data_IF_824162981118
#
_entry.id   IF_824162981118
#
_cell.length_a   1.000
_cell.length_b   1.000
_cell.length_c   1.000
_cell.angle_alpha   90.00
_cell.angle_beta   90.00
_cell.angle_gamma   90.00
#
_symmetry.space_group_name_H-M   'P 1'
#
loop_
_entity.id
_entity.type
_entity.pdbx_description
1 polymer ?
#
# COMPACT_ATOMS: atom_id res chain seq x y z
N UNK A 1 46.37 30.57 -38.69
CA UNK A 1 44.99 30.05 -38.17
C UNK A 1 46.36 28.43 -38.40
N UNK A 2 45.98 27.40 -37.27
CA UNK A 2 44.97 26.45 -36.69
C UNK A 2 44.97 26.54 -35.50
N UNK A 3 43.51 26.70 -34.95
CA UNK A 3 43.22 26.95 -33.60
C UNK A 3 43.73 25.07 -33.20
N UNK A 4 43.62 24.71 -32.08
CA UNK A 4 44.13 23.45 -31.19
C UNK A 4 42.74 23.65 -29.83
N UNK A 5 41.48 23.37 -30.24
CA UNK A 5 40.93 23.15 -29.39
C UNK A 5 40.44 21.78 -29.42
N UNK A 6 41.11 21.26 -28.46
CA UNK A 6 41.02 19.92 -27.83
C UNK A 6 40.83 19.34 -26.39
N UNK A 7 39.53 20.16 -26.03
CA UNK A 7 38.86 19.87 -24.90
C UNK A 7 38.00 18.98 -25.24
N UNK A 8 37.86 17.86 -25.91
CA UNK A 8 37.28 16.80 -25.90
C UNK A 8 37.01 16.16 -25.02
N UNK A 9 36.45 16.23 -23.90
CA UNK A 9 36.01 15.08 -22.86
C UNK A 9 35.02 14.94 -22.60
N UNK A 10 34.51 13.82 -22.97
CA UNK A 10 32.97 12.92 -22.96
C UNK A 10 31.90 13.42 -24.30
N UNK A 11 32.14 12.38 -24.89
CA UNK A 11 31.54 11.89 -25.94
C UNK A 11 30.21 11.30 -24.99
N UNK A 12 29.14 12.57 -24.79
CA UNK A 12 27.55 12.08 -25.09
C UNK A 12 27.07 11.35 -26.47
N UNK A 13 26.51 9.80 -26.37
CA UNK A 13 26.34 9.74 -27.70
C UNK A 13 24.49 9.93 -27.85
N UNK A 14 23.98 10.47 -28.88
CA UNK A 14 22.87 10.85 -28.78
C UNK A 14 21.89 9.19 -28.89
N UNK A 15 21.44 8.54 -27.97
CA UNK A 15 20.35 7.46 -27.72
C UNK A 15 20.44 6.91 -26.98
N UNK A 16 21.33 7.16 -25.69
CA UNK A 16 21.42 6.55 -24.45
C UNK A 16 20.14 7.07 -23.58
N UNK A 17 18.74 7.51 -24.10
CA UNK A 17 18.12 7.19 -22.80
C UNK A 17 18.41 6.29 -22.15
N UNK A 18 18.98 7.22 -21.02
CA UNK A 18 19.31 5.91 -19.20
C UNK A 18 17.66 5.76 -18.69
N UNK A 19 17.44 4.58 -18.84
CA UNK A 19 15.92 3.90 -18.14
C UNK A 19 15.84 4.37 -17.45
N UNK A 20 14.77 5.53 -17.34
CA UNK A 20 14.56 6.51 -15.54
C UNK A 20 14.15 5.13 -14.84
N UNK A 21 14.87 4.71 -14.06
CA UNK A 21 14.24 4.25 -12.52
C UNK A 21 13.52 5.08 -11.71
N UNK A 22 12.60 5.61 -12.37
CA UNK A 22 11.27 6.14 -11.38
C UNK A 22 11.15 5.16 -10.53
N UNK A 23 11.15 5.90 -9.33
CA UNK A 23 10.85 5.26 -7.96
C UNK A 23 9.27 4.74 -7.98
N UNK A 24 9.37 3.54 -8.47
CA UNK A 24 8.32 2.79 -7.98
C UNK A 24 7.41 2.58 -6.79
N UNK A 25 8.40 3.06 -5.84
CA UNK A 25 8.14 2.73 -4.55
C UNK A 25 6.95 3.78 -4.00
N UNK A 26 6.94 5.12 -4.40
CA UNK A 26 6.36 6.31 -3.88
C UNK A 26 4.68 6.48 -4.36
N UNK A 27 3.69 5.69 -3.92
CA UNK A 27 1.95 5.55 -4.42
C UNK A 27 2.06 7.60 -4.55
N UNK A 28 1.95 7.68 -5.93
CA UNK A 28 1.88 8.92 -6.04
C UNK A 28 0.51 9.59 -6.26
N UNK A 29 -0.66 8.42 -6.21
CA UNK A 29 -1.88 9.01 -6.54
C UNK A 29 -2.52 8.62 -5.11
N UNK A 30 -3.96 9.48 -4.85
CA UNK A 30 -4.76 9.73 -4.04
C UNK A 30 -5.13 8.70 -3.45
N UNK A 31 -5.23 7.58 -4.52
CA UNK A 31 -6.10 6.40 -4.78
C UNK A 31 -5.13 5.29 -3.12
N UNK A 32 -3.86 4.99 -3.93
CA UNK A 32 -2.62 4.54 -3.27
C UNK A 32 -2.75 4.59 -1.54
N UNK A 33 -2.70 6.47 -1.18
CA UNK A 33 -2.54 6.52 0.21
C UNK A 33 -3.74 6.12 0.93
N UNK A 34 -5.20 6.57 0.07
CA UNK A 34 -6.50 6.07 0.78
C UNK A 34 -6.75 4.28 1.36
N UNK A 35 -5.97 3.41 0.11
CA UNK A 35 -5.85 2.21 0.16
C UNK A 35 -4.83 1.88 1.66
N UNK A 36 -3.64 2.30 1.57
CA UNK A 36 -2.86 2.68 3.19
C UNK A 36 -3.45 2.31 4.17
N UNK A 37 -4.15 3.89 4.12
CA UNK A 37 -5.30 4.37 5.51
C UNK A 37 -6.24 3.57 5.54
N UNK A 38 -6.99 2.55 5.15
CA UNK A 38 -8.21 2.42 5.07
C UNK A 38 -7.44 0.71 5.75
N UNK A 39 -6.31 -0.08 5.01
CA UNK A 39 -5.49 -0.84 5.34
C UNK A 39 -4.93 -0.89 6.98
N UNK A 40 -4.19 0.27 6.94
CA UNK A 40 -3.67 0.36 8.67
C UNK A 40 -5.05 0.62 9.55
N UNK A 41 -5.78 1.13 9.34
CA UNK A 41 -6.96 1.17 10.26
C UNK A 41 -8.01 0.05 10.26
N UNK A 42 -7.98 -0.85 8.87
CA UNK A 42 -8.78 -2.07 9.55
C UNK A 42 -7.46 -3.08 9.92
N UNK A 43 -6.35 -2.73 10.24
CA UNK A 43 -5.62 -3.12 10.79
C UNK A 43 -5.44 -2.93 12.21
N UNK A 44 -5.34 -1.94 12.59
CA UNK A 44 -5.74 -1.46 13.81
C UNK A 44 -6.69 -1.79 14.56
N UNK A 45 -7.54 -1.90 14.50
CA UNK A 45 -9.18 -2.26 14.64
C UNK A 45 -8.79 -4.08 14.73
N UNK A 46 -8.30 -5.13 14.42
CA UNK A 46 -7.45 -6.43 14.32
C UNK A 46 -6.68 -6.22 15.90
N UNK A 47 -5.94 -5.29 16.10
CA UNK A 47 -4.83 -5.38 17.32
C UNK A 47 -6.03 -5.47 18.66
N UNK A 48 -5.02 -6.62 19.83
CA UNK A 48 -5.55 -6.53 20.89
C UNK A 48 -6.30 -5.31 21.70
N UNK A 49 -5.95 -4.14 21.66
CA UNK A 49 -6.46 -2.98 22.67
C UNK A 49 -8.00 -2.72 22.32
N UNK A 50 -7.67 -3.12 20.40
CA UNK A 50 -9.35 -2.59 20.07
C UNK A 50 -10.07 -4.06 19.91
N UNK A 51 -9.49 -4.68 19.73
CA UNK A 51 -10.77 -6.32 20.22
C UNK A 51 -10.88 -6.16 21.32
N UNK A 52 -10.65 -5.78 22.16
CA UNK A 52 -10.68 -5.99 24.00
C UNK A 52 -11.78 -4.81 24.58
N UNK A 53 -11.31 -3.62 23.67
CA UNK A 53 -12.21 -2.87 23.37
C UNK A 53 -13.45 -3.24 23.31
N UNK A 54 -13.73 -3.15 22.17
CA UNK A 54 -15.07 -3.26 21.97
C UNK A 54 -15.50 -5.09 21.71
N UNK A 55 -14.93 -5.93 21.80
CA UNK A 55 -15.83 -7.57 21.63
C UNK A 55 -15.11 -8.17 22.51
N UNK A 56 -14.38 -7.91 23.94
CA UNK A 56 -13.94 -8.39 25.17
C UNK A 56 -15.37 -8.78 26.32
N UNK A 57 -16.47 -8.83 25.37
CA UNK A 57 -17.78 -9.40 26.24
C UNK A 57 -18.07 -10.62 25.54
N UNK A 58 -17.76 -11.80 26.17
CA UNK A 58 -17.91 -13.26 26.05
C UNK A 58 -19.54 -13.89 25.83
N UNK A 59 -20.39 -12.70 25.68
CA UNK A 59 -21.63 -12.82 26.15
C UNK A 59 -22.42 -12.98 24.43
N UNK A 60 -22.19 -12.32 23.74
CA UNK A 60 -22.79 -11.66 22.48
C UNK A 60 -22.53 -13.13 21.99
N UNK A 61 -23.27 -13.88 21.15
CA UNK A 61 -23.75 -15.02 19.87
C UNK A 61 -24.03 -14.33 18.99
N UNK A 62 -23.31 -14.65 17.89
CA UNK A 62 -24.52 -14.08 16.58
C UNK A 62 -24.06 -15.45 15.75
N UNK A 63 -25.65 -16.15 15.49
CA UNK A 63 -25.95 -17.27 14.82
C UNK A 63 -24.69 -18.73 15.17
N UNK A 64 -24.74 -18.56 16.70
CA UNK A 64 -24.12 -19.98 17.24
C UNK A 64 -22.34 -19.84 17.45
N UNK A 65 -21.47 -18.62 16.46
CA UNK A 65 -20.31 -18.24 16.57
C UNK A 65 -20.25 -17.21 17.98
N UNK A 66 -19.58 -17.08 18.54
CA UNK A 66 -18.83 -15.89 19.36
C UNK A 66 -18.54 -14.29 18.43
N UNK A 67 -19.35 -13.44 19.11
CA UNK A 67 -19.10 -12.18 18.07
C UNK A 67 -17.88 -11.69 17.92
N UNK A 68 -16.93 -12.13 18.38
CA UNK A 68 -15.50 -11.92 18.25
C UNK A 68 -15.29 -12.82 17.11
N UNK A 69 -15.46 -14.21 16.66
CA UNK A 69 -14.98 -14.41 16.05
C UNK A 69 -15.70 -14.39 14.50
N UNK A 70 -16.94 -13.68 14.43
CA UNK A 70 -18.10 -12.81 13.41
C UNK A 70 -17.14 -11.91 13.20
N UNK A 71 -16.91 -10.90 14.29
CA UNK A 71 -16.18 -9.56 14.24
C UNK A 71 -14.61 -9.85 12.99
N UNK A 72 -13.78 -10.24 13.25
CA UNK A 72 -12.70 -10.33 12.96
C UNK A 72 -12.68 -11.15 11.78
N UNK A 73 -14.23 -11.77 11.48
CA UNK A 73 -14.30 -12.73 10.27
C UNK A 73 -14.58 -11.41 9.20
N UNK A 74 -15.29 -10.54 9.60
CA UNK A 74 -15.62 -9.25 8.60
C UNK A 74 -14.56 -8.83 7.99
N UNK A 75 -13.36 -8.31 9.30
CA UNK A 75 -12.63 -7.28 9.17
C UNK A 75 -11.46 -8.25 8.05
N UNK A 76 -11.10 -9.32 9.03
CA UNK A 76 -10.58 -10.08 7.65
C UNK A 76 -10.81 -9.80 6.23
N UNK A 77 -12.26 -10.03 5.60
CA UNK A 77 -12.87 -10.40 4.67
C UNK A 77 -12.40 -8.35 3.71
N UNK A 78 -12.54 -7.47 4.55
CA UNK A 78 -12.50 -6.14 3.93
C UNK A 78 -11.23 -5.73 3.97
N UNK A 79 -10.07 -6.47 4.66
CA UNK A 79 -8.75 -5.98 4.21
C UNK A 79 -8.48 -7.05 3.20
N UNK A 80 -8.75 -7.98 2.70
CA UNK A 80 -8.51 -8.61 1.75
C UNK A 80 -9.25 -7.78 0.41
N UNK A 81 -10.38 -7.27 0.64
CA UNK A 81 -11.27 -7.11 -0.19
C UNK A 81 -10.36 -5.02 -0.30
N UNK A 82 -9.75 -4.93 0.14
CA UNK A 82 -8.51 -3.39 0.59
C UNK A 82 -7.46 -3.91 -0.22
N UNK A 83 -6.70 -5.12 -0.09
CA UNK A 83 -5.99 -5.41 -1.11
C UNK A 83 -6.21 -6.15 -2.42
N UNK A 84 -7.42 -6.14 -2.72
CA UNK A 84 -7.67 -6.80 -4.23
C UNK A 84 -8.49 -5.23 -4.81
N UNK A 85 -8.96 -4.23 -4.11
CA UNK A 85 -9.21 -3.16 -4.67
C UNK A 85 -8.08 -2.45 -4.97
N UNK A 86 -7.32 -2.38 -3.68
CA UNK A 86 -5.74 -1.65 -4.67
C UNK A 86 -5.32 -2.37 -5.98
N UNK A 87 -5.22 -3.68 -6.23
CA UNK A 87 -4.38 -4.04 -7.40
C UNK A 87 -5.65 -4.18 -8.29
N UNK A 88 -6.83 -3.64 -8.39
CA UNK A 88 -7.61 -3.11 -9.48
C UNK A 88 -7.76 -1.94 -10.12
N UNK A 89 -7.35 -1.04 -8.96
CA UNK A 89 -6.52 0.16 -9.24
C UNK A 89 -5.61 0.83 -10.31
N UNK A 90 -4.41 -0.73 -9.56
CA UNK A 90 -2.83 -0.30 -10.57
C UNK A 90 -2.30 0.67 -9.72
N UNK A 91 -2.40 0.48 -8.15
CA UNK A 91 -1.39 1.22 -7.28
C UNK A 91 -0.77 0.30 -7.00
#
# INVERSE_FOLDING_TARGET
MPDDNRGKHSGHAPGEEYPNYRSHYRPRTRDGRIAVLLFVALFALTQPPFVHGVANRIAPWVLGVPFLYAYLLVLYFALIAVLIWAKRRGV
#
